data_IF_886798970801
#
_entry.id   IF_886798970801
#
_cell.length_a   1.000
_cell.length_b   1.000
_cell.length_c   1.000
_cell.angle_alpha   90.00
_cell.angle_beta   90.00
_cell.angle_gamma   90.00
#
_symmetry.space_group_name_H-M   'P 1'
#
loop_
_entity.id
_entity.type
_entity.pdbx_description
1 polymer ?
#
# COMPACT_ATOMS: atom_id res chain seq x y z
N UNK A 1 -6.73 -28.32 19.54
CA UNK A 1 -8.06 -27.56 18.40
C UNK A 1 -7.39 -28.04 16.92
N UNK A 2 -8.06 -29.06 16.59
CA UNK A 2 -7.91 -29.48 14.97
C UNK A 2 -8.77 -28.39 14.11
N UNK A 3 -8.58 -28.17 13.28
CA UNK A 3 -8.98 -27.40 11.96
C UNK A 3 -9.25 -28.48 10.56
N UNK A 4 -10.38 -28.04 10.22
CA UNK A 4 -10.93 -29.29 9.37
C UNK A 4 -11.30 -28.07 8.07
N UNK A 5 -10.61 -28.14 6.77
CA UNK A 5 -11.27 -27.24 6.03
C UNK A 5 -11.95 -28.08 4.56
N UNK A 6 -12.94 -27.94 3.99
CA UNK A 6 -13.40 -29.07 3.14
C UNK A 6 -14.56 -28.30 2.00
N UNK A 7 -14.54 -28.91 0.41
CA UNK A 7 -14.59 -28.30 -0.48
C UNK A 7 -16.46 -28.25 -0.73
N UNK A 8 -17.04 -27.38 -1.44
CA UNK A 8 -18.67 -27.85 -1.39
C UNK A 8 -18.05 -28.08 -2.62
N UNK A 9 -18.70 -29.68 -2.96
CA UNK A 9 -18.49 -29.56 -4.41
C UNK A 9 -20.15 -29.16 -4.91
N UNK A 10 -20.35 -29.58 -6.54
CA UNK A 10 -21.99 -29.31 -6.71
C UNK A 10 -23.02 -28.34 -6.94
N UNK A 11 -21.70 -26.56 -6.26
CA UNK A 11 -22.71 -25.72 -6.64
C UNK A 11 -22.60 -25.83 -8.29
N UNK A 12 -23.80 -25.35 -8.78
CA UNK A 12 -23.77 -25.32 -10.78
C UNK A 12 -23.54 -23.89 -11.18
N UNK A 13 -23.63 -23.42 -11.82
CA UNK A 13 -23.40 -22.23 -12.65
C UNK A 13 -24.41 -21.50 -11.76
N UNK A 14 -23.98 -20.24 -11.29
CA UNK A 14 -24.75 -19.54 -10.32
C UNK A 14 -25.08 -17.88 -10.87
N UNK A 15 -26.23 -17.58 -11.29
CA UNK A 15 -26.92 -16.62 -11.86
C UNK A 15 -28.12 -15.35 -11.30
N UNK A 16 -28.19 -14.13 -11.65
CA UNK A 16 -29.04 -13.40 -11.10
C UNK A 16 -30.24 -14.10 -10.14
N UNK A 17 -30.14 -13.69 -9.19
CA UNK A 17 -31.66 -13.99 -8.44
C UNK A 17 -31.58 -15.61 -7.86
N UNK A 18 -30.46 -16.17 -7.97
CA UNK A 18 -30.54 -17.27 -7.14
C UNK A 18 -30.04 -17.52 -6.10
N UNK A 19 -30.92 -18.46 -5.30
CA UNK A 19 -30.60 -18.47 -4.19
C UNK A 19 -29.60 -19.45 -3.49
N UNK A 20 -28.63 -18.61 -3.07
CA UNK A 20 -27.51 -19.34 -2.64
C UNK A 20 -27.52 -20.18 -1.12
N UNK A 21 -27.92 -19.88 -0.44
CA UNK A 21 -28.37 -20.37 0.72
C UNK A 21 -28.96 -21.93 0.65
N UNK A 22 -29.89 -21.73 -0.65
CA UNK A 22 -30.56 -23.27 -1.08
C UNK A 22 -29.30 -23.82 -1.73
N UNK A 23 -28.81 -23.54 -2.50
CA UNK A 23 -27.57 -24.33 -3.79
C UNK A 23 -26.50 -24.89 -2.57
N UNK A 24 -26.20 -23.62 -1.63
CA UNK A 24 -25.05 -24.42 -0.95
C UNK A 24 -25.17 -25.80 -0.14
N UNK A 25 -26.97 -25.36 1.06
CA UNK A 25 -27.50 -26.20 1.93
C UNK A 25 -27.59 -27.85 0.90
N UNK A 26 -27.93 -27.73 -0.11
CA UNK A 26 -28.11 -28.64 -1.17
C UNK A 26 -26.76 -29.46 -1.48
N UNK A 27 -26.33 -28.59 -1.70
CA UNK A 27 -24.81 -29.00 -2.10
C UNK A 27 -24.05 -29.64 -1.01
N UNK A 28 -24.30 -29.15 0.21
CA UNK A 28 -23.82 -29.32 1.90
C UNK A 28 -24.33 -30.06 2.72
N UNK A 29 -25.38 -31.20 2.53
CA UNK A 29 -25.96 -31.40 3.89
C UNK A 29 -25.53 -31.97 4.84
N UNK A 30 -24.13 -32.04 5.14
CA UNK A 30 -23.58 -32.00 6.34
C UNK A 30 -22.87 -30.81 6.70
N UNK A 31 -23.36 -29.60 6.58
CA UNK A 31 -23.18 -28.45 7.62
C UNK A 31 -23.55 -28.36 8.89
N UNK A 32 -22.74 -28.26 9.91
CA UNK A 32 -23.26 -28.16 11.47
C UNK A 32 -23.16 -26.74 11.95
N UNK A 33 -23.79 -26.47 13.26
CA UNK A 33 -23.23 -25.36 13.84
C UNK A 33 -21.73 -24.98 14.07
N UNK A 34 -21.40 -23.81 13.67
CA UNK A 34 -20.40 -23.64 14.26
C UNK A 34 -19.22 -23.62 13.08
N UNK A 35 -19.74 -24.14 11.69
CA UNK A 35 -19.12 -24.43 10.84
C UNK A 35 -18.54 -22.58 10.30
N UNK A 36 -17.45 -22.51 9.35
CA UNK A 36 -17.07 -20.97 9.01
C UNK A 36 -17.33 -21.44 7.21
N UNK A 37 -18.50 -20.91 6.64
CA UNK A 37 -18.44 -21.23 5.06
C UNK A 37 -17.86 -19.99 4.22
N UNK A 38 -16.33 -19.81 4.22
CA UNK A 38 -15.96 -19.51 2.67
C UNK A 38 -16.24 -19.42 1.56
N UNK A 39 -16.41 -18.13 0.80
CA UNK A 39 -17.04 -17.81 -0.08
C UNK A 39 -17.29 -16.82 -1.14
N UNK A 40 -16.57 -17.49 -2.27
CA UNK A 40 -16.28 -16.37 -3.41
C UNK A 40 -17.01 -15.31 -3.68
N UNK A 41 -16.43 -14.13 -3.64
CA UNK A 41 -17.46 -13.12 -4.48
C UNK A 41 -17.94 -13.45 -5.56
N UNK A 42 -16.95 -14.33 -6.66
CA UNK A 42 -18.06 -13.97 -7.81
C UNK A 42 -19.44 -14.75 -7.98
N UNK A 43 -19.15 -16.18 -6.38
CA UNK A 43 -21.07 -16.17 -6.94
C UNK A 43 -21.75 -15.73 -6.26
N UNK A 44 -21.43 -14.62 -5.35
CA UNK A 44 -22.32 -13.83 -4.61
C UNK A 44 -22.68 -12.15 -5.41
N UNK A 45 -21.53 -11.64 -6.08
CA UNK A 45 -21.66 -10.65 -7.57
C UNK A 45 -22.55 -11.30 -8.13
N UNK A 46 -22.66 -12.50 -8.84
CA UNK A 46 -23.25 -13.24 -10.31
C UNK A 46 -25.06 -12.78 -9.12
N UNK A 47 -25.47 -13.76 -8.29
CA UNK A 47 -26.69 -13.38 -7.43
C UNK A 47 -27.32 -12.47 -7.16
N UNK A 48 -26.53 -11.55 -6.71
CA UNK A 48 -26.49 -9.79 -7.16
C UNK A 48 -27.04 -9.41 -8.13
N UNK A 49 -26.54 -10.07 -9.44
CA UNK A 49 -26.55 -9.31 -10.53
C UNK A 49 -25.61 -8.34 -10.71
N UNK A 50 -24.64 -8.57 -10.13
CA UNK A 50 -23.50 -7.02 -10.07
C UNK A 50 -22.42 -7.62 -11.75
N UNK A 51 -23.23 -7.88 -12.68
CA UNK A 51 -22.89 -8.24 -13.92
C UNK A 51 -23.07 -7.01 -14.96
N UNK A 52 -22.11 -6.86 -15.84
CA UNK A 52 -22.19 -5.59 -16.86
C UNK A 52 -21.37 -6.45 -17.93
N UNK A 53 -22.71 -6.16 -19.15
CA UNK A 53 -22.38 -6.19 -20.44
C UNK A 53 -21.63 -5.77 -21.29
N UNK A 54 -20.82 -6.25 -21.62
CA UNK A 54 -19.12 -5.87 -23.12
C UNK A 54 -19.43 -6.59 -23.66
N UNK A 55 -18.48 -5.76 -25.29
CA UNK A 55 -18.43 -6.26 -26.49
C UNK A 55 -17.49 -7.39 -26.10
N UNK A 56 -17.27 -8.72 -26.85
CA UNK A 56 -16.87 -10.12 -26.42
C UNK A 56 -15.17 -9.83 -27.41
N UNK A 57 -14.81 -9.10 -28.19
CA UNK A 57 -13.75 -9.00 -28.25
C UNK A 57 -13.66 -7.42 -29.16
N UNK A 58 -12.17 -7.35 -28.92
CA UNK A 58 -11.63 -6.05 -29.87
C UNK A 58 -11.56 -4.93 -29.08
N UNK A 59 -11.03 -3.33 -30.09
CA UNK A 59 -11.21 -2.30 -29.23
C UNK A 59 -12.00 -1.50 -28.40
N UNK A 60 -12.96 -2.21 -28.71
CA UNK A 60 -14.34 -1.78 -27.73
C UNK A 60 -15.00 -2.70 -26.95
N UNK A 61 -14.45 -3.84 -26.97
CA UNK A 61 -14.32 -4.16 -25.43
C UNK A 61 -13.14 -3.52 -24.72
N UNK A 62 -11.85 -3.22 -25.00
CA UNK A 62 -10.78 -2.70 -24.17
C UNK A 62 -11.69 -1.38 -23.53
N UNK A 63 -11.78 -1.14 -24.36
CA UNK A 63 -12.53 1.24 -23.97
C UNK A 63 -13.91 0.53 -23.27
N UNK A 64 -14.73 -0.52 -23.18
CA UNK A 64 -15.95 -0.88 -22.34
C UNK A 64 -15.00 -1.24 -21.05
N UNK A 65 -14.33 -1.85 -20.85
CA UNK A 65 -13.79 -2.40 -19.43
C UNK A 65 -12.94 -1.88 -19.22
N UNK A 66 -12.25 -0.33 -19.71
CA UNK A 66 -11.23 0.73 -19.04
C UNK A 66 -13.31 1.38 -18.16
N UNK A 67 -13.65 1.96 -19.36
CA UNK A 67 -14.84 3.01 -18.64
C UNK A 67 -15.41 1.73 -17.25
N UNK A 68 -15.28 0.88 -17.48
CA UNK A 68 -16.32 0.15 -15.84
C UNK A 68 -14.64 0.10 -14.89
N UNK A 69 -13.72 -0.47 -15.10
CA UNK A 69 -12.38 -0.19 -14.55
C UNK A 69 -12.59 1.61 -13.17
N UNK A 70 -13.21 2.79 -14.37
CA UNK A 70 -13.14 3.97 -14.20
C UNK A 70 -14.36 4.41 -12.98
N UNK A 71 -15.36 3.45 -13.63
CA UNK A 71 -16.41 3.38 -12.37
C UNK A 71 -16.76 2.87 -11.43
N UNK A 72 -15.37 1.90 -10.87
CA UNK A 72 -15.31 1.12 -9.73
C UNK A 72 -14.13 1.84 -9.21
N UNK A 73 -13.51 2.87 -9.72
CA UNK A 73 -12.35 3.02 -8.87
C UNK A 73 -12.37 4.81 -8.46
N UNK A 74 -12.20 4.53 -7.17
CA UNK A 74 -11.98 5.81 -6.32
C UNK A 74 -10.86 6.71 -6.86
N UNK A 75 -9.75 5.50 -6.42
CA UNK A 75 -8.19 6.14 -6.69
C UNK A 75 -7.33 5.44 -7.61
N UNK A 76 -6.68 5.76 -7.83
CA UNK A 76 -5.33 5.33 -8.80
C UNK A 76 -4.16 5.02 -8.04
N UNK A 77 -3.66 4.20 -7.58
CA UNK A 77 -2.73 3.87 -6.79
C UNK A 77 -1.47 3.48 -7.34
N UNK A 78 -1.48 2.42 -8.83
CA UNK A 78 -0.27 1.98 -8.85
C UNK A 78 -0.65 1.47 -10.67
N UNK A 79 0.36 1.61 -11.38
CA UNK A 79 0.40 1.33 -12.89
C UNK A 79 1.76 0.65 -13.05
N UNK A 80 1.44 -0.43 -14.13
CA UNK A 80 2.67 -1.01 -14.29
C UNK A 80 2.08 -2.05 -15.54
N UNK A 81 2.57 -1.36 -17.19
CA UNK A 81 1.55 -1.83 -18.13
C UNK A 81 0.79 -2.01 -17.79
N UNK A 82 -0.30 -3.19 -18.24
CA UNK A 82 -1.41 -2.93 -18.38
C UNK A 82 -2.37 -3.53 -16.83
N UNK A 83 -0.92 -4.07 -15.88
CA UNK A 83 -1.78 -4.10 -14.09
C UNK A 83 -2.08 -2.40 -13.80
N UNK A 84 -3.37 -2.49 -13.43
CA UNK A 84 -3.94 -0.94 -12.36
C UNK A 84 -4.29 -1.34 -11.04
N UNK A 85 -3.09 -0.96 -10.14
CA UNK A 85 -3.86 -0.99 -8.71
C UNK A 85 -4.08 0.30 -8.62
N UNK A 86 -5.60 -0.36 -7.94
CA UNK A 86 -6.76 1.18 -7.68
C UNK A 86 -7.10 0.82 -5.88
N UNK A 87 -7.85 2.05 -5.57
CA UNK A 87 -8.84 1.71 -4.36
C UNK A 87 -9.92 1.83 -5.10
N UNK A 88 -10.94 0.71 -4.84
CA UNK A 88 -11.80 0.60 -4.92
C UNK A 88 -13.31 1.91 -3.88
N UNK A 89 -14.25 2.09 -4.57
CA UNK A 89 -15.20 2.54 -3.26
C UNK A 89 -15.58 2.05 -2.29
N UNK A 90 -15.19 0.73 -1.97
CA UNK A 90 -15.46 -0.02 -0.64
C UNK A 90 -13.86 0.30 0.14
N UNK A 91 -12.66 0.72 -0.38
CA UNK A 91 -11.54 1.14 0.39
C UNK A 91 -10.75 -0.01 -0.03
N UNK A 92 -10.98 -1.40 -0.48
CA UNK A 92 -10.12 -1.96 -0.76
C UNK A 92 -8.92 -1.43 -2.17
N UNK A 93 -7.90 -1.90 -2.04
CA UNK A 93 -6.98 -1.95 -2.87
C UNK A 93 -6.49 -2.94 -3.65
N UNK A 94 -6.32 -2.88 -4.87
CA UNK A 94 -6.22 -4.48 -5.44
C UNK A 94 -6.36 -4.00 -6.97
N UNK A 95 -6.03 -4.89 -7.92
CA UNK A 95 -5.69 -5.15 -9.18
C UNK A 95 -7.31 -4.61 -9.97
N UNK A 96 -7.56 -3.87 -10.39
CA UNK A 96 -8.38 -3.98 -11.62
C UNK A 96 -9.51 -3.14 -10.67
N UNK A 97 -9.87 -2.94 -9.76
CA UNK A 97 -10.67 -2.97 -8.49
C UNK A 97 -11.62 -4.22 -8.82
N UNK A 98 -11.04 -5.43 -8.77
CA UNK A 98 -11.39 -6.93 -8.58
C UNK A 98 -12.38 -7.01 -9.34
N UNK A 99 -12.73 -6.43 -10.98
CA UNK A 99 -13.26 -6.36 -11.86
C UNK A 99 -12.68 -8.06 -12.34
N UNK A 100 -13.85 -9.38 -12.44
CA UNK A 100 -13.33 -10.86 -12.85
C UNK A 100 -13.30 -10.65 -14.29
N UNK A 101 -13.28 -11.34 -15.16
CA UNK A 101 -13.79 -12.10 -16.66
C UNK A 101 -13.55 -13.21 -16.92
N UNK A 102 -13.34 -14.27 -15.54
CA UNK A 102 -12.77 -15.92 -15.61
C UNK A 102 -14.30 -16.17 -15.30
N UNK A 103 -14.81 -17.82 -15.89
CA UNK A 103 -15.76 -18.16 -15.42
C UNK A 103 -16.91 -17.62 -15.69
N UNK A 104 -16.69 -16.83 -16.42
CA UNK A 104 -18.62 -15.92 -16.94
C UNK A 104 -18.00 -15.61 -18.28
N UNK A 105 -19.17 -15.62 -19.23
CA UNK A 105 -19.47 -15.71 -20.36
C UNK A 105 -18.79 -14.33 -21.05
N UNK A 106 -17.97 -14.61 -22.26
CA UNK A 106 -17.23 -13.52 -22.81
C UNK A 106 -17.51 -12.02 -22.79
N UNK A 107 -18.96 -12.01 -23.00
CA UNK A 107 -19.60 -10.54 -23.17
C UNK A 107 -19.90 -10.10 -21.76
N UNK A 108 -19.21 -10.93 -20.73
CA UNK A 108 -19.60 -10.36 -19.45
C UNK A 108 -18.75 -10.13 -18.11
N UNK A 109 -18.41 -8.72 -17.09
CA UNK A 109 -17.58 -8.78 -16.74
C UNK A 109 -18.29 -8.62 -15.13
N UNK A 110 -17.59 -9.27 -14.34
CA UNK A 110 -18.35 -9.76 -12.41
C UNK A 110 -17.32 -8.32 -11.88
N UNK A 111 -18.38 -7.40 -11.29
CA UNK A 111 -17.63 -6.43 -10.03
C UNK A 111 -18.02 -6.91 -9.20
N UNK A 112 -17.05 -6.27 -7.84
CA UNK A 112 -17.55 -6.71 -6.45
C UNK A 112 -19.07 -6.70 -5.92
N UNK A 113 -19.43 -7.78 -5.02
CA UNK A 113 -20.97 -7.21 -4.72
C UNK A 113 -20.62 -5.33 -4.09
N UNK A 114 -21.95 -4.87 -3.81
CA UNK A 114 -22.15 -3.73 -3.58
C UNK A 114 -21.76 -3.34 -1.86
N UNK A 115 -22.26 -4.46 -1.31
CA UNK A 115 -21.88 -4.43 0.44
C UNK A 115 -21.15 -5.58 0.94
N UNK A 116 -19.77 -6.06 0.69
CA UNK A 116 -19.48 -7.46 0.85
C UNK A 116 -19.74 -7.87 2.37
N UNK A 117 -19.70 -7.07 3.48
CA UNK A 117 -20.72 -7.41 4.55
C UNK A 117 -21.80 -7.35 4.72
N UNK A 118 -22.36 -6.98 4.18
CA UNK A 118 -24.35 -6.72 3.81
C UNK A 118 -24.73 -8.08 3.04
N UNK A 119 -23.96 -8.81 2.50
CA UNK A 119 -24.08 -9.94 1.40
C UNK A 119 -23.91 -11.16 2.60
N UNK A 120 -22.92 -11.22 3.39
CA UNK A 120 -22.30 -12.35 4.36
C UNK A 120 -23.54 -12.15 5.52
N UNK A 121 -23.73 -11.05 5.88
CA UNK A 121 -24.73 -10.79 6.97
C UNK A 121 -26.31 -11.71 6.20
N UNK A 122 -26.96 -10.94 4.97
CA UNK A 122 -27.80 -11.65 4.22
C UNK A 122 -28.21 -13.17 4.27
N UNK A 123 -27.01 -14.34 4.05
CA UNK A 123 -26.36 -15.27 3.56
C UNK A 123 -26.54 -15.98 4.72
N UNK A 124 -25.97 -15.09 5.66
CA UNK A 124 -25.80 -15.81 7.34
C UNK A 124 -27.56 -16.08 7.73
N UNK A 125 -28.22 -15.10 7.39
CA UNK A 125 -29.65 -14.98 7.77
C UNK A 125 -30.29 -16.21 7.71
N UNK A 126 -30.36 -16.11 5.95
CA UNK A 126 -31.03 -17.57 5.27
C UNK A 126 -30.66 -18.10 6.18
N UNK A 127 -29.37 -18.92 6.02
CA UNK A 127 -29.21 -20.37 6.12
C UNK A 127 -29.99 -20.72 7.74
N UNK A 128 -29.74 -19.15 8.73
CA UNK A 128 -30.25 -19.51 10.07
C UNK A 128 -31.60 -19.87 10.13
N UNK A 129 -32.07 -18.74 9.25
CA UNK A 129 -33.74 -18.90 9.20
C UNK A 129 -34.93 -19.85 8.64
N UNK A 130 -33.65 -20.02 7.59
CA UNK A 130 -34.49 -21.25 6.65
C UNK A 130 -34.10 -22.60 7.14
N UNK A 131 -33.11 -23.01 7.22
CA UNK A 131 -32.50 -24.39 8.11
C UNK A 131 -31.72 -24.66 9.06
N UNK A 132 -31.89 -23.56 10.06
CA UNK A 132 -31.53 -23.45 11.21
C UNK A 132 -29.79 -23.65 11.99
N UNK A 133 -29.41 -23.44 10.75
CA UNK A 133 -27.76 -23.44 10.99
C UNK A 133 -27.48 -22.27 11.24
N UNK A 134 -26.31 -22.28 12.36
CA UNK A 134 -25.99 -21.43 13.21
C UNK A 134 -24.57 -21.30 12.86
N UNK A 135 -23.80 -20.60 11.69
CA UNK A 135 -23.09 -20.81 10.85
C UNK A 135 -22.43 -19.24 10.90
N UNK A 136 -21.49 -19.00 10.32
CA UNK A 136 -20.47 -18.29 10.03
C UNK A 136 -19.79 -17.73 8.61
N UNK A 137 -20.24 -16.44 7.64
CA UNK A 137 -20.05 -16.11 6.60
C UNK A 137 -18.31 -15.68 6.62
N UNK A 138 -17.49 -15.82 5.59
CA UNK A 138 -16.75 -15.03 4.76
C UNK A 138 -16.75 -14.91 3.26
N UNK A 139 -16.59 -13.75 2.95
CA UNK A 139 -16.75 -13.15 1.52
C UNK A 139 -15.39 -13.41 1.23
N UNK A 140 -14.94 -13.96 0.51
CA UNK A 140 -13.43 -14.22 -0.29
C UNK A 140 -13.24 -13.88 -1.62
N UNK A 141 -11.95 -13.48 -2.12
CA UNK A 141 -11.94 -12.85 -3.25
C UNK A 141 -10.04 -13.02 -3.22
N UNK A 142 -9.53 -13.03 -4.75
CA UNK A 142 -8.19 -13.28 -4.85
C UNK A 142 -7.03 -12.44 -5.21
N UNK A 143 -6.66 -11.84 -4.30
CA UNK A 143 -5.92 -10.62 -4.27
C UNK A 143 -3.85 -10.71 -4.13
N UNK A 144 -3.62 -9.88 -4.93
CA UNK A 144 -2.31 -10.08 -5.08
C UNK A 144 -1.67 -8.90 -3.79
N UNK A 145 -0.13 -9.20 -2.90
CA UNK A 145 0.43 -8.41 -1.71
C UNK A 145 1.48 -7.77 -2.19
N UNK A 146 2.12 -6.52 -1.87
CA UNK A 146 3.04 -6.25 -2.00
C UNK A 146 4.01 -6.89 -1.77
N UNK A 147 5.52 -6.69 -2.41
CA UNK A 147 6.49 -7.63 -1.93
C UNK A 147 6.74 -8.76 -1.79
N UNK A 148 5.73 -9.59 -2.67
CA UNK A 148 5.45 -11.13 -2.62
C UNK A 148 4.59 -11.16 -3.70
N UNK A 149 5.46 -12.36 -4.02
CA UNK A 149 5.23 -13.15 -5.49
C UNK A 149 3.62 -14.35 -4.88
N UNK A 150 2.97 -14.12 -6.16
CA UNK A 150 1.76 -14.95 -5.94
C UNK A 150 0.54 -14.63 -5.73
N UNK A 151 -0.37 -14.88 -5.37
CA UNK A 151 -1.79 -14.18 -5.56
C UNK A 151 -2.27 -15.03 -4.06
N UNK A 152 -2.95 -14.65 -2.92
CA UNK A 152 -3.94 -15.17 -2.09
C UNK A 152 -4.98 -14.84 -1.84
N UNK A 153 -5.87 -15.10 -1.20
CA UNK A 153 -7.84 -14.78 -0.96
C UNK A 153 -7.40 -13.93 0.07
N UNK A 154 -7.86 -13.12 0.24
CA UNK A 154 -8.23 -12.54 1.35
C UNK A 154 -9.87 -12.00 1.53
N UNK A 155 -10.82 -11.46 2.50
CA UNK A 155 -11.87 -11.46 2.83
C UNK A 155 -12.11 -9.99 2.74
N UNK A 156 -13.41 -10.11 1.93
CA UNK A 156 -13.94 -8.84 1.53
C UNK A 156 -14.71 -8.37 2.66
N UNK A 157 -15.80 -9.39 2.69
CA UNK A 157 -16.99 -9.55 3.95
C UNK A 157 -16.72 -10.88 4.84
N UNK A 158 -17.70 -10.19 6.05
CA UNK A 158 -17.94 -11.26 7.33
C UNK A 158 -18.99 -10.88 7.88
N UNK A 159 -19.49 -12.33 8.60
CA UNK A 159 -20.60 -12.10 9.30
C UNK A 159 -20.75 -13.11 10.28
N UNK A 160 -21.13 -12.99 11.61
CA UNK A 160 -20.75 -14.32 12.31
C UNK A 160 -19.45 -14.15 12.84
N UNK A 161 -18.54 -13.92 13.03
CA UNK A 161 -17.41 -14.37 12.99
C UNK A 161 -16.51 -13.09 13.33
N UNK A 162 -15.46 -12.72 14.65
CA UNK A 162 -14.19 -11.54 14.34
C UNK A 162 -13.89 -11.80 13.67
N UNK A 163 -13.65 -10.57 13.08
CA UNK A 163 -12.27 -10.29 11.20
C UNK A 163 -11.15 -10.53 11.92
N UNK A 164 -10.91 -9.61 13.37
CA UNK A 164 -9.67 -9.05 13.73
C UNK A 164 -9.60 -10.21 15.44
N UNK A 165 -8.62 -10.68 15.45
CA UNK A 165 -8.32 -11.37 16.72
C UNK A 165 -6.71 -9.86 17.46
N UNK A 166 -7.57 -9.26 18.76
CA UNK A 166 -7.00 -8.32 19.22
C UNK A 166 -6.03 -9.04 20.01
N UNK A 167 -4.57 -9.00 20.20
CA UNK A 167 -3.84 -9.30 21.34
C UNK A 167 -3.30 -7.73 22.25
N UNK A 168 -3.56 -7.09 21.71
CA UNK A 168 -3.30 -5.81 22.29
C UNK A 168 -3.29 -5.56 23.72
N UNK A 169 -2.37 -5.56 25.06
CA UNK A 169 -2.92 -5.74 26.33
C UNK A 169 -2.55 -6.97 27.10
N UNK A 170 -3.09 -7.98 26.18
CA UNK A 170 -2.66 -9.23 26.48
C UNK A 170 -1.12 -9.39 27.03
N UNK A 171 -0.54 -10.29 27.75
CA UNK A 171 0.92 -10.69 27.96
C UNK A 171 1.10 -11.93 27.49
N UNK A 172 2.18 -12.21 26.62
CA UNK A 172 2.88 -13.41 26.53
C UNK A 172 3.11 -14.07 27.28
N UNK A 173 4.06 -15.50 27.43
CA UNK A 173 4.56 -16.32 28.62
C UNK A 173 5.34 -15.86 29.19
N UNK A 174 6.37 -15.09 28.61
CA UNK A 174 7.57 -14.44 29.23
C UNK A 174 6.95 -12.97 29.95
N UNK A 175 5.44 -12.75 30.17
CA UNK A 175 5.19 -11.29 30.90
C UNK A 175 5.48 -10.27 30.25
N UNK A 176 5.70 -9.89 28.93
CA UNK A 176 5.96 -8.92 27.78
C UNK A 176 4.66 -8.83 27.14
N UNK A 177 4.09 -7.10 27.43
CA UNK A 177 2.68 -6.93 27.18
C UNK A 177 2.81 -7.02 24.96
N UNK A 178 1.95 -7.11 24.49
CA UNK A 178 1.62 -6.90 23.38
C UNK A 178 1.08 -5.61 22.73
N UNK A 179 1.54 -4.86 22.29
CA UNK A 179 1.09 -3.37 21.97
C UNK A 179 0.53 -3.27 20.76
N UNK A 180 1.06 -3.99 19.68
CA UNK A 180 0.62 -3.80 18.10
C UNK A 180 -0.08 -5.11 17.87
N UNK A 181 0.12 -6.13 18.16
CA UNK A 181 -0.44 -7.36 17.73
C UNK A 181 -2.37 -7.50 17.48
N UNK A 182 -2.22 -7.78 16.32
CA UNK A 182 -3.85 -8.03 15.41
C UNK A 182 -3.64 -8.68 14.37
N UNK A 183 -4.65 -10.18 14.51
CA UNK A 183 -4.59 -11.14 13.57
C UNK A 183 -5.56 -11.06 12.92
N UNK A 184 -5.41 -10.97 11.69
CA UNK A 184 -6.34 -10.99 10.34
C UNK A 184 -6.92 -12.09 10.40
N UNK A 185 -7.73 -12.98 11.26
CA UNK A 185 -8.47 -13.95 11.26
C UNK A 185 -9.21 -14.45 10.05
N UNK A 186 -10.13 -13.55 9.34
CA UNK A 186 -10.77 -14.23 7.97
C UNK A 186 -9.99 -14.32 7.19
N UNK A 187 -8.92 -13.05 7.12
CA UNK A 187 -7.82 -13.70 6.14
C UNK A 187 -7.14 -14.97 5.93
N UNK A 188 -7.00 -15.46 7.20
CA UNK A 188 -6.25 -16.67 7.29
C UNK A 188 -7.15 -17.74 6.94
N UNK A 189 -8.70 -17.63 7.45
CA UNK A 189 -9.97 -18.75 7.05
C UNK A 189 -9.97 -18.74 4.84
N UNK A 190 -9.60 -17.37 4.98
CA UNK A 190 -9.62 -17.21 2.96
C UNK A 190 -8.52 -17.77 2.42
N UNK A 191 -7.22 -17.75 2.71
CA UNK A 191 -6.11 -18.19 2.61
C UNK A 191 -6.66 -20.10 2.87
N UNK A 192 -6.39 -20.20 3.76
CA UNK A 192 -6.81 -21.82 4.04
C UNK A 192 -7.53 -22.81 2.96
N UNK A 193 -8.86 -21.95 3.11
CA UNK A 193 -10.00 -22.32 2.21
C UNK A 193 -9.52 -22.24 0.37
N UNK A 194 -8.81 -21.45 0.09
CA UNK A 194 -8.31 -21.18 -1.57
C UNK A 194 -7.78 -22.45 -1.89
N UNK A 195 -6.89 -23.02 -0.71
CA UNK A 195 -5.91 -24.77 -1.04
C UNK A 195 -7.04 -25.39 -1.37
N UNK A 196 -8.28 -25.63 -1.08
CA UNK A 196 -9.10 -26.97 -1.38
C UNK A 196 -10.15 -26.15 -2.36
N UNK A 197 -10.37 -24.96 -2.83
CA UNK A 197 -11.22 -24.44 -3.85
C UNK A 197 -10.73 -24.70 -5.17
N UNK A 198 -9.20 -24.01 -5.23
CA UNK A 198 -8.53 -24.21 -6.39
C UNK A 198 -9.12 -23.28 -7.77
N UNK A 199 -8.72 -22.93 -8.57
CA UNK A 199 -9.00 -22.29 -9.81
C UNK A 199 -9.31 -22.78 -10.85
N UNK A 200 -9.48 -24.11 -11.21
CA UNK A 200 -10.00 -24.92 -12.19
C UNK A 200 -11.26 -25.83 -11.89
N UNK A 201 -11.39 -25.91 -10.61
CA UNK A 201 -12.59 -27.22 -10.02
C UNK A 201 -13.95 -26.54 -10.17
N UNK A 202 -14.06 -25.58 -10.02
CA UNK A 202 -15.27 -24.42 -10.32
C UNK A 202 -15.62 -24.39 -9.10
N UNK A 203 -14.81 -24.70 -7.70
CA UNK A 203 -15.54 -25.05 -6.45
C UNK A 203 -15.65 -23.44 -5.57
N UNK A 204 -16.59 -22.61 -5.38
CA UNK A 204 -16.82 -21.46 -4.89
C UNK A 204 -17.06 -21.03 -3.38
N UNK A 205 -17.20 -22.69 -3.29
CA UNK A 205 -17.52 -22.49 -1.48
C UNK A 205 -16.55 -23.58 -0.72
N UNK A 206 -16.03 -23.48 0.51
CA UNK A 206 -15.54 -24.08 0.96
C UNK A 206 -15.54 -23.88 3.09
N UNK A 207 -15.62 -25.25 3.53
CA UNK A 207 -16.34 -24.75 4.93
C UNK A 207 -15.04 -24.76 6.07
N UNK A 208 -14.78 -24.34 7.00
CA UNK A 208 -13.85 -24.26 8.05
C UNK A 208 -14.43 -24.99 8.87
N UNK A 209 -14.07 -26.01 9.70
CA UNK A 209 -15.12 -26.94 11.07
C UNK A 209 -13.46 -26.47 12.09
N UNK A 210 -14.06 -26.59 12.90
CA UNK A 210 -13.39 -26.39 14.47
C UNK A 210 -12.71 -24.84 14.95
N UNK A 211 -13.49 -24.02 14.58
CA UNK A 211 -12.90 -22.49 15.38
C UNK A 211 -14.11 -22.31 15.98
N UNK A 212 -14.93 -22.88 16.47
CA UNK A 212 -16.31 -23.11 17.33
C UNK A 212 -16.54 -21.44 17.62
N UNK A 213 -17.36 -20.77 16.17
CA UNK A 213 -17.87 -19.44 15.60
C UNK A 213 -19.34 -19.68 16.02
N UNK A 214 -19.60 -20.50 16.97
CA UNK A 214 -21.78 -20.24 17.27
C UNK A 214 -21.49 -19.22 18.07
N UNK A 215 -22.83 -18.72 17.76
CA UNK A 215 -23.67 -17.48 18.67
C UNK A 215 -23.12 -16.06 18.59
N UNK A 216 -21.95 -16.24 17.50
CA UNK A 216 -21.11 -14.54 17.68
C UNK A 216 -21.93 -13.94 17.08
N UNK A 217 -21.96 -12.33 17.00
CA UNK A 217 -22.84 -11.25 16.79
C UNK A 217 -22.01 -11.18 15.34
N UNK A 218 -22.79 -10.48 14.79
CA UNK A 218 -22.35 -10.36 13.09
C UNK A 218 -21.01 -9.35 12.94
N UNK A 219 -21.02 -8.81 14.25
CA UNK A 219 -20.12 -7.64 14.52
C UNK A 219 -20.08 -6.47 13.45
N UNK A 220 -19.01 -5.70 13.03
CA UNK A 220 -18.35 -4.57 11.85
C UNK A 220 -18.30 -5.69 10.58
N UNK A 221 -17.95 -7.03 10.76
CA UNK A 221 -17.73 -7.24 9.54
C UNK A 221 -15.89 -7.18 9.04
N UNK A 222 -15.77 -7.45 7.63
CA UNK A 222 -14.32 -7.51 6.94
C UNK A 222 -14.09 -5.88 6.59
N UNK A 223 -14.93 -5.23 6.89
CA UNK A 223 -14.10 -3.49 6.18
C UNK A 223 -13.29 -3.23 7.73
N UNK A 224 -13.27 -3.67 8.96
CA UNK A 224 -12.02 -3.52 9.80
C UNK A 224 -10.79 -3.56 9.44
N UNK A 225 -10.56 -4.53 8.37
CA UNK A 225 -9.72 -4.91 7.92
C UNK A 225 -8.87 -3.68 6.80
N UNK A 226 -10.13 -3.21 6.60
CA UNK A 226 -9.29 -2.06 5.42
C UNK A 226 -8.66 -0.84 6.57
N UNK A 227 -7.35 -0.60 6.21
CA UNK A 227 -6.41 0.24 6.81
C UNK A 227 -7.20 1.66 6.97
N UNK A 228 -7.30 2.82 7.64
CA UNK A 228 -7.11 4.48 7.36
C UNK A 228 -6.03 4.71 6.55
N UNK A 229 -6.30 5.39 5.20
CA UNK A 229 -5.65 5.90 4.73
C UNK A 229 -4.62 7.03 5.38
N UNK A 230 -4.88 7.63 6.34
CA UNK A 230 -4.06 8.23 7.59
C UNK A 230 -2.79 7.72 8.14
N UNK A 231 -3.42 6.09 8.24
CA UNK A 231 -2.21 5.07 9.14
C UNK A 231 -1.81 4.25 8.23
N UNK A 232 -1.98 4.23 6.86
CA UNK A 232 -1.00 3.31 6.13
C UNK A 232 0.09 4.25 4.88
N UNK A 233 1.03 3.19 5.90
CA UNK A 233 2.76 3.78 5.42
C UNK A 233 3.18 3.96 3.81
N UNK A 234 1.81 2.73 3.18
CA UNK A 234 1.90 2.94 1.41
C UNK A 234 0.83 3.66 0.89
N UNK A 235 0.23 4.39 2.30
CA UNK A 235 -1.11 5.42 1.33
C UNK A 235 -1.32 6.00 -0.26
N UNK A 236 0.10 6.52 -0.55
CA UNK A 236 -0.20 7.18 -1.64
C UNK A 236 0.57 6.50 -2.42
N UNK A 237 -0.35 6.59 -3.81
CA UNK A 237 0.28 5.47 -5.05
C UNK A 237 1.54 6.14 -5.67
N UNK A 238 2.05 5.87 -6.36
CA UNK A 238 3.19 6.27 -7.18
C UNK A 238 3.59 7.42 -7.82
N UNK A 239 2.35 8.01 -8.81
CA UNK A 239 2.16 9.43 -9.17
C UNK A 239 1.83 10.44 -7.94
N UNK A 240 1.24 10.20 -7.31
CA UNK A 240 0.84 10.91 -5.92
C UNK A 240 2.32 11.00 -5.33
N UNK A 241 2.91 10.17 -4.99
CA UNK A 241 3.88 10.47 -4.26
C UNK A 241 5.28 11.00 -4.65
N UNK A 242 5.41 10.82 -6.39
CA UNK A 242 6.14 11.30 -7.06
C UNK A 242 5.69 13.10 -7.27
N UNK A 243 4.34 13.29 -7.31
CA UNK A 243 3.77 14.55 -7.80
C UNK A 243 3.83 15.59 -6.00
N UNK A 244 3.75 14.83 -4.98
CA UNK A 244 4.53 15.69 -3.57
C UNK A 244 5.54 15.57 -3.34
N UNK A 245 6.61 14.63 -3.73
CA UNK A 245 8.09 14.79 -3.75
C UNK A 245 8.46 16.09 -4.56
N UNK A 246 7.80 16.69 -5.69
CA UNK A 246 8.29 17.24 -6.66
C UNK A 246 7.69 18.79 -5.82
N UNK A 247 6.42 19.13 -5.67
CA UNK A 247 6.04 20.06 -4.33
C UNK A 247 6.78 20.30 -3.48
N UNK A 248 7.01 19.25 -2.53
CA UNK A 248 8.08 19.40 -1.25
C UNK A 248 9.36 20.05 -2.00
N UNK A 249 9.91 19.30 -3.08
CA UNK A 249 11.56 20.13 -3.49
C UNK A 249 11.42 21.42 -3.85
N UNK A 250 10.04 21.82 -4.63
CA UNK A 250 9.86 23.20 -4.79
C UNK A 250 10.00 24.13 -3.84
N UNK A 251 9.73 23.92 -2.85
CA UNK A 251 9.11 24.89 -1.31
C UNK A 251 10.20 24.40 -0.09
N UNK A 252 11.02 23.66 -0.28
CA UNK A 252 12.49 22.81 0.54
C UNK A 252 12.73 24.13 1.32
N UNK A 253 12.55 24.30 3.13
CA UNK A 253 12.61 24.52 3.83
C UNK A 253 14.62 25.00 3.68
N UNK A 254 15.16 26.03 4.36
CA UNK A 254 16.34 26.14 4.94
C UNK A 254 16.52 25.79 6.32
N UNK A 255 17.28 24.99 6.86
CA UNK A 255 17.26 24.36 8.15
C UNK A 255 17.87 25.60 8.56
N UNK A 256 17.07 25.60 10.05
CA UNK A 256 17.54 26.58 11.10
C UNK A 256 18.67 25.94 12.24
N UNK A 257 19.43 24.60 11.98
CA UNK A 257 20.16 23.73 12.55
C UNK A 257 20.19 22.50 12.55
N UNK A 258 21.02 22.05 12.98
CA UNK A 258 20.97 20.20 12.51
C UNK A 258 21.38 19.57 13.21
N UNK A 259 20.94 18.52 14.00
CA UNK A 259 21.22 17.65 15.27
C UNK A 259 22.70 16.70 15.24
N UNK A 260 23.77 17.17 16.20
CA UNK A 260 24.94 16.80 16.70
C UNK A 260 25.36 15.63 16.35
N UNK A 261 24.74 14.74 15.24
CA UNK A 261 25.42 13.47 15.00
C UNK A 261 26.18 13.63 13.41
N UNK A 262 27.36 12.68 13.25
CA UNK A 262 28.08 12.68 12.29
C UNK A 262 27.37 12.16 10.80
N UNK A 263 27.51 12.99 9.85
CA UNK A 263 26.65 12.71 8.41
C UNK A 263 27.36 10.90 8.21
N UNK A 264 26.23 10.56 7.74
CA UNK A 264 27.19 8.83 7.17
C UNK A 264 27.96 9.46 5.76
N UNK A 265 28.91 9.22 5.44
CA UNK A 265 29.66 9.61 4.53
C UNK A 265 29.07 9.07 2.72
N UNK A 266 28.31 7.60 2.79
CA UNK A 266 27.64 7.70 1.89
C UNK A 266 26.32 8.18 1.62
N UNK A 267 25.64 8.83 2.16
CA UNK A 267 24.52 9.57 2.06
C UNK A 267 25.04 10.74 1.04
N UNK A 268 25.77 11.56 1.78
CA UNK A 268 26.43 12.71 1.10
C UNK A 268 27.18 12.54 -0.08
N UNK A 269 27.89 11.45 0.15
CA UNK A 269 28.26 10.70 -1.39
C UNK A 269 27.27 10.52 -2.35
N UNK A 270 26.32 9.73 -2.03
CA UNK A 270 25.08 9.20 -3.15
C UNK A 270 24.41 10.67 -3.98
N UNK A 271 24.64 11.72 -2.87
CA UNK A 271 23.76 13.44 -3.20
C UNK A 271 24.70 14.02 -4.16
N UNK A 272 25.98 13.89 -3.96
CA UNK A 272 27.12 14.54 -5.13
C UNK A 272 27.09 13.66 -5.95
N UNK A 273 27.65 12.49 -6.11
CA UNK A 273 27.41 11.63 -7.18
C UNK A 273 26.46 11.32 -8.42
N UNK A 274 25.05 11.74 -7.71
CA UNK A 274 23.90 12.13 -8.51
C UNK A 274 23.93 13.64 -9.83
N UNK A 275 25.03 14.32 -8.79
CA UNK A 275 25.08 16.13 -9.63
C UNK A 275 26.07 16.05 -10.42
N UNK A 276 27.32 15.25 -10.17
CA UNK A 276 28.82 15.15 -10.30
C UNK A 276 29.67 16.46 -9.77
N UNK A 277 30.64 16.19 -10.17
CA UNK A 277 31.90 16.75 -9.74
C UNK A 277 31.58 18.48 -10.01
N UNK A 278 31.36 18.76 -10.95
CA UNK A 278 31.45 20.17 -11.94
C UNK A 278 31.67 21.73 -10.68
N UNK A 279 30.39 21.31 -10.52
CA UNK A 279 30.42 22.91 -9.37
C UNK A 279 30.06 22.86 -7.68
N UNK A 280 30.89 21.35 -7.17
CA UNK A 280 30.86 21.06 -6.36
C UNK A 280 32.38 20.49 -5.47
N UNK A 281 32.51 21.24 -4.35
CA UNK A 281 33.50 20.67 -3.73
C UNK A 281 33.33 20.67 -2.10
N UNK A 282 33.17 19.17 -1.38
CA UNK A 282 33.26 18.93 -0.42
C UNK A 282 34.48 19.82 0.14
N UNK A 283 34.42 19.90 2.16
CA UNK A 283 35.33 20.70 2.64
C UNK A 283 35.83 19.76 3.56
N UNK A 284 37.21 19.94 3.67
CA UNK A 284 38.04 18.68 4.64
C UNK A 284 37.97 19.85 6.02
N UNK A 285 37.84 18.58 7.25
CA UNK A 285 37.56 19.10 8.35
C UNK A 285 37.88 20.82 9.02
N UNK A 286 39.34 20.96 8.81
CA UNK A 286 39.72 21.89 9.88
C UNK A 286 39.14 23.21 8.78
N UNK A 287 38.97 23.30 7.54
CA UNK A 287 38.37 24.60 7.00
C UNK A 287 36.94 24.58 7.52
N UNK A 288 35.89 23.37 7.05
CA UNK A 288 34.49 22.74 7.65
C UNK A 288 34.37 23.50 9.43
N UNK A 289 34.91 23.19 9.97
CA UNK A 289 34.92 23.42 11.42
C UNK A 289 35.06 25.89 11.64
N UNK A 290 35.92 26.29 10.77
CA UNK A 290 35.52 27.67 10.49
C UNK A 290 34.88 28.18 9.79
N UNK A 291 34.10 27.15 8.59
CA UNK A 291 32.99 28.22 8.47
C UNK A 291 31.61 27.87 8.67
N UNK A 292 31.62 26.86 9.92
CA UNK A 292 30.60 26.44 10.31
C UNK A 292 30.32 26.88 11.81
N UNK A 293 31.22 27.91 12.19
CA UNK A 293 31.20 28.89 13.50
C UNK A 293 29.72 29.53 13.84
N UNK A 294 29.04 29.77 12.61
CA UNK A 294 27.50 30.53 13.02
C UNK A 294 26.75 29.35 12.86
N UNK A 295 26.93 28.65 12.46
CA UNK A 295 25.47 27.36 12.09
C UNK A 295 25.94 26.24 13.61
N UNK A 296 25.14 26.13 14.02
CA UNK A 296 25.03 24.54 15.65
C UNK A 296 24.90 23.30 14.53
N UNK A 297 25.94 22.48 15.04
CA UNK A 297 25.81 20.99 14.50
C UNK A 297 26.20 20.72 13.06
N UNK A 298 26.32 21.64 12.24
CA UNK A 298 26.84 21.31 11.14
C UNK A 298 27.54 20.30 10.87
N UNK A 299 27.49 18.99 10.21
CA UNK A 299 28.46 17.69 10.04
C UNK A 299 29.40 17.87 9.32
N UNK A 300 29.11 18.41 7.91
CA UNK A 300 29.54 18.80 6.61
C UNK A 300 28.98 20.06 5.86
N UNK A 301 30.03 20.41 5.17
CA UNK A 301 30.14 21.54 4.23
C UNK A 301 30.60 21.33 2.81
N UNK A 302 29.67 21.66 1.64
CA UNK A 302 29.95 21.79 0.53
C UNK A 302 29.87 22.78 -0.42
N UNK A 303 30.62 23.25 -0.69
CA UNK A 303 31.20 24.41 -1.56
C UNK A 303 30.56 24.64 -3.08
N UNK A 304 29.74 25.68 -3.72
CA UNK A 304 29.70 26.23 -4.82
C UNK A 304 30.71 26.71 -5.56
N UNK A 305 31.32 26.31 -6.62
CA UNK A 305 32.27 27.11 -7.47
C UNK A 305 32.30 27.06 -8.61
N UNK A 306 32.18 27.98 -9.10
CA UNK A 306 31.83 28.26 -10.91
C UNK A 306 33.70 29.23 -10.92
N UNK A 307 33.75 29.13 -12.48
CA UNK A 307 34.67 30.18 -13.60
C UNK A 307 34.23 31.48 -13.34
N UNK A 308 34.84 32.35 -13.36
CA UNK A 308 34.71 33.65 -13.58
C UNK A 308 33.67 33.87 -14.53
N UNK A 309 32.51 33.95 -14.64
CA UNK A 309 31.80 33.96 -15.84
C UNK A 309 30.67 34.24 -15.28
N UNK A 310 29.63 35.24 -15.66
CA UNK A 310 28.20 35.09 -15.73
C UNK A 310 27.11 33.26 -15.74
N UNK A 311 27.71 32.97 -16.96
CA UNK A 311 26.80 31.77 -16.76
C UNK A 311 27.71 30.41 -16.25
N UNK A 312 28.76 30.94 -15.99
CA UNK A 312 29.49 29.45 -14.95
C UNK A 312 28.09 29.94 -13.61
N UNK A 313 28.12 31.06 -12.98
CA UNK A 313 27.57 31.38 -11.91
C UNK A 313 26.16 30.47 -11.90
N UNK A 314 25.03 30.85 -12.89
CA UNK A 314 24.22 30.69 -12.95
C UNK A 314 23.82 29.05 -12.85
N UNK A 315 24.80 28.63 -13.37
CA UNK A 315 24.75 26.56 -13.35
C UNK A 315 25.20 26.46 -12.37
N UNK A 316 25.96 26.71 -11.70
CA UNK A 316 26.45 26.75 -9.97
C UNK A 316 25.63 27.09 -8.94
N UNK A 317 24.75 27.87 -9.07
CA UNK A 317 23.56 28.21 -8.41
C UNK A 317 22.25 27.23 -8.30
N UNK A 318 21.59 27.12 -9.81
CA UNK A 318 21.07 25.46 -10.09
C UNK A 318 21.85 23.92 -9.59
N UNK A 319 23.12 24.18 -9.73
CA UNK A 319 23.22 22.97 -9.09
C UNK A 319 23.26 22.98 -7.56
N UNK A 320 23.87 23.84 -7.18
CA UNK A 320 23.23 24.15 -5.58
C UNK A 320 22.07 23.77 -4.80
N UNK A 321 21.02 24.02 -5.65
CA UNK A 321 19.63 24.05 -5.58
C UNK A 321 19.14 22.58 -5.54
N UNK A 322 19.94 21.87 -6.73
CA UNK A 322 19.73 20.56 -7.02
C UNK A 322 20.30 19.49 -6.05
N UNK A 323 21.33 19.93 -5.32
CA UNK A 323 21.94 19.30 -4.45
C UNK A 323 20.86 19.52 -3.08
N UNK A 324 20.59 20.74 -2.87
CA UNK A 324 19.48 20.52 -1.59
C UNK A 324 18.58 19.49 -1.96
N UNK A 325 18.32 19.74 -3.03
CA UNK A 325 16.88 18.57 -2.59
C UNK A 325 17.55 16.84 -3.03
N UNK A 326 18.55 16.72 -3.55
CA UNK A 326 19.34 15.33 -3.71
C UNK A 326 19.83 15.12 -1.99
N UNK A 327 20.66 16.07 -1.24
CA UNK A 327 20.22 15.80 0.01
C UNK A 327 19.05 15.51 0.87
N UNK A 328 17.72 16.34 0.41
CA UNK A 328 16.69 15.86 1.12
C UNK A 328 16.47 14.42 1.13
N UNK A 329 16.23 13.93 -0.67
CA UNK A 329 16.18 13.08 -0.65
C UNK A 329 17.09 11.69 0.13
N UNK A 330 18.11 12.01 0.42
CA UNK A 330 19.09 11.13 1.36
C UNK A 330 18.22 11.54 2.81
N UNK A 331 17.60 12.07 3.37
CA UNK A 331 17.17 12.58 4.74
C UNK A 331 17.77 13.59 4.96
N UNK A 332 18.37 14.11 4.66
CA UNK A 332 19.60 15.35 4.85
C UNK A 332 19.03 16.73 5.21
N UNK A 333 19.30 17.42 5.82
CA UNK A 333 19.07 19.23 5.77
C UNK A 333 20.22 20.24 5.16
N UNK A 334 19.56 21.09 4.82
CA UNK A 334 21.06 21.94 4.38
C UNK A 334 20.40 23.30 4.74
N UNK A 335 21.40 24.14 4.88
CA UNK A 335 21.32 25.77 4.85
C UNK A 335 22.65 26.05 4.22
N UNK A 336 22.53 27.54 3.43
CA UNK A 336 22.69 28.00 3.04
C UNK A 336 24.35 28.72 4.34
N UNK A 337 25.32 28.62 3.67
CA UNK A 337 26.15 29.63 5.03
C UNK A 337 26.30 31.00 4.77
N UNK A 338 26.24 32.05 5.88
CA UNK A 338 26.18 33.84 5.42
C UNK A 338 27.98 33.83 5.74
N UNK A 339 28.63 33.32 4.60
CA UNK A 339 29.87 33.71 4.62
C UNK A 339 30.36 34.14 3.32
N UNK A 340 31.09 35.06 3.68
CA UNK A 340 32.19 36.16 2.40
C UNK A 340 32.61 35.61 1.56
N UNK A 341 32.65 34.91 0.53
CA UNK A 341 33.12 34.18 -0.76
C UNK A 341 34.55 34.57 -0.74
N UNK A 342 35.39 35.98 -0.32
CA UNK A 342 36.52 35.94 0.08
C UNK A 342 37.23 35.28 0.70
N UNK A 343 36.52 35.12 2.22
CA UNK A 343 36.55 34.53 3.12
C UNK A 343 36.71 32.93 2.82
N UNK A 344 35.38 32.04 2.25
CA UNK A 344 35.86 30.91 1.76
C UNK A 344 36.76 30.69 1.59
N UNK A 345 37.33 31.80 -0.05
CA UNK A 345 38.78 30.78 -0.80
C UNK A 345 39.82 31.39 -0.07
N UNK A 346 39.95 32.11 1.35
CA UNK A 346 41.32 32.20 2.35
C UNK A 346 41.19 30.79 3.00
N UNK A 347 40.41 29.80 3.41
CA UNK A 347 39.98 28.80 3.72
C UNK A 347 39.85 27.58 3.12
N UNK A 348 39.52 27.83 1.89
CA UNK A 348 39.99 26.53 0.94
C UNK A 348 40.44 26.93 -0.58
N UNK A 349 41.52 26.81 -0.62
CA UNK A 349 42.49 27.43 -2.17
C UNK A 349 42.03 26.51 -3.20
N UNK A 350 40.94 27.30 -3.92
CA UNK A 350 40.43 26.81 -5.36
C UNK A 350 41.27 26.70 -6.63
N UNK A 351 41.36 26.24 -7.53
CA UNK A 351 42.09 26.25 -8.70
C UNK A 351 41.79 27.61 -9.05
N UNK A 352 43.11 27.78 -10.63
CA UNK A 352 42.95 29.39 -10.49
C UNK A 352 41.93 29.20 -12.03
N UNK A 353 41.12 30.36 -11.83
CA UNK A 353 40.14 30.85 -12.50
C UNK A 353 38.53 30.11 -12.17
N UNK A 354 38.86 29.61 -11.04
CA UNK A 354 37.21 29.68 -9.80
C UNK A 354 36.96 30.12 -9.14
N UNK A 355 36.06 30.85 -8.49
CA UNK A 355 35.58 31.75 -7.56
C UNK A 355 34.78 30.67 -6.43
N UNK A 356 34.47 30.50 -4.90
CA UNK A 356 33.79 30.35 -4.68
C UNK A 356 32.23 30.83 -4.56
N UNK A 357 31.60 30.24 -4.41
CA UNK A 357 29.96 31.20 -5.16
C UNK A 357 29.03 31.29 -3.54
N UNK A 358 29.15 30.25 -2.48
CA UNK A 358 28.55 29.92 -1.32
C UNK A 358 29.03 28.32 -0.88
N UNK A 359 28.74 28.33 0.47
CA UNK A 359 28.73 27.39 1.27
C UNK A 359 27.59 26.86 1.30
N UNK A 360 27.09 25.71 1.66
CA UNK A 360 26.14 24.81 1.84
C UNK A 360 26.21 23.83 2.76
N UNK A 361 26.00 24.31 4.28
CA UNK A 361 26.11 23.45 5.73
C UNK A 361 25.03 22.54 5.19
N UNK A 362 25.47 21.16 5.95
CA UNK A 362 24.58 19.78 5.59
C UNK A 362 24.88 18.78 7.00
N UNK A 363 23.62 18.49 7.20
CA UNK A 363 23.57 17.49 8.73
C UNK A 363 22.37 16.98 8.47
N UNK A 364 21.81 16.17 9.47
CA UNK A 364 20.83 15.64 9.91
C UNK A 364 19.89 17.17 10.39
N UNK A 365 18.10 16.95 10.03
CA UNK A 365 17.31 17.86 10.56
C UNK A 365 17.39 17.65 12.22
N UNK A 366 16.89 18.96 12.74
CA UNK A 366 16.56 18.62 14.21
C UNK A 366 14.87 17.82 14.30
N UNK A 367 15.06 17.24 15.07
CA UNK A 367 13.60 16.49 15.52
C UNK A 367 12.52 17.58 15.65
N UNK A 368 11.70 17.25 14.72
CA UNK A 368 10.27 18.11 14.91
C UNK A 368 9.91 18.65 16.48
#
# INVERSE_FOLDING_TARGET
>A
MELTVRPVQGIGEVRPGDDLAALITSAAPWLADGDVLVVTSKIISKSEGQLVDVPTEGPEREAAREAVLAGQTARPVARRGHTRIVATHHGFVMASAGIDASNVDRSQLVLLPVDPDASARALRAALRERYGLDVAIVVSDTMGRPWRSGLTDVALGAAGIPALRDYRGERDAHGNELHVTQVAVVDELCAAAELVKGKYDQIPVAVVRGLHATGQPDGPGAAVLVRDVAQDLFSLGTAEARTEGLRAAATLPEAAGFADVPVAPTLLRRALDLLGPEHLRPVEAGARDKLTETVTGAAEVVLLVAPVEPAGWARAGATGYRLRVALAAEGLASAWLPVDPDRITELVPLPPGQLALAALAVGYPLAP
#
